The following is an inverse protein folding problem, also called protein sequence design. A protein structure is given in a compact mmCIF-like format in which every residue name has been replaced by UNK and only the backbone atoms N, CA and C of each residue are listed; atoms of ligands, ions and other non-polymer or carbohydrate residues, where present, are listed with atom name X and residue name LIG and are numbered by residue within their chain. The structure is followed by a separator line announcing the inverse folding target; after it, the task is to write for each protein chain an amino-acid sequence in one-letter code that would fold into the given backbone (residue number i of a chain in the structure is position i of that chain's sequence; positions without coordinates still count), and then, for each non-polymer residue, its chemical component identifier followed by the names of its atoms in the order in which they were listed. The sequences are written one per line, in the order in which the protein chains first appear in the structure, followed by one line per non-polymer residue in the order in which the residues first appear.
data_IF_114182398372
#
_entry.id   IF_114182398372
#
_cell.length_a   1.000
_cell.length_b   1.000
_cell.length_c   1.000
_cell.angle_alpha   90.00
_cell.angle_beta   90.00
_cell.angle_gamma   90.00
#
_symmetry.space_group_name_H-M   'P 1'
#
loop_
_entity.id
_entity.type
_entity.pdbx_description
1 polymer ?
#
# COMPACT_ATOMS: atom_id res chain seq x y z
N UNK A 1 15.58 -4.05 2.68
CA UNK A 1 15.40 -3.79 1.05
C UNK A 1 13.67 -3.41 0.68
N UNK A 2 12.99 -3.81 1.42
CA UNK A 2 11.33 -3.30 1.42
C UNK A 2 11.35 -1.87 1.71
N UNK A 3 11.65 -1.76 2.91
CA UNK A 3 11.33 -0.63 3.65
C UNK A 3 12.26 0.53 2.42
N UNK A 4 13.36 0.44 2.12
CA UNK A 4 14.57 1.43 1.21
C UNK A 4 13.39 1.47 -0.16
N UNK A 5 13.20 0.22 -0.73
CA UNK A 5 12.06 0.48 -1.72
C UNK A 5 10.50 1.20 -1.50
N UNK A 6 9.92 1.29 -0.36
CA UNK A 6 9.05 2.23 -0.19
C UNK A 6 9.34 3.95 -0.10
N UNK A 7 10.13 3.70 1.06
CA UNK A 7 10.49 5.16 1.06
C UNK A 7 11.13 5.85 -0.51
N UNK A 8 12.07 5.25 -1.07
CA UNK A 8 12.58 6.01 -2.26
C UNK A 8 11.53 5.91 -2.88
N UNK A 9 10.83 4.89 -3.35
CA UNK A 9 10.19 4.90 -4.49
C UNK A 9 8.48 5.87 -4.33
N UNK A 10 8.45 5.66 -2.70
CA UNK A 10 7.46 7.22 -2.50
C UNK A 10 7.69 8.23 -2.46
N UNK A 11 8.56 8.78 -2.22
CA UNK A 11 9.13 9.85 -2.22
C UNK A 11 9.71 10.47 -3.83
N UNK A 12 10.24 9.41 -4.41
CA UNK A 12 10.16 9.96 -6.05
C UNK A 12 9.13 9.73 -6.97
N UNK A 13 7.86 8.99 -6.63
CA UNK A 13 6.46 9.67 -7.02
C UNK A 13 6.14 10.62 -6.21
N UNK A 14 6.33 11.04 -5.61
CA UNK A 14 5.55 12.36 -4.83
C UNK A 14 6.43 13.44 -4.84
N UNK A 15 7.33 13.49 -5.45
CA UNK A 15 8.20 14.58 -5.96
C UNK A 15 7.63 15.06 -7.85
N UNK A 16 8.00 13.68 -8.43
CA UNK A 16 6.96 13.99 -9.81
C UNK A 16 5.53 14.36 -9.83
N UNK A 17 5.14 14.70 -8.67
CA UNK A 17 3.99 14.97 -8.70
C UNK A 17 2.81 13.90 -9.83
N UNK A 18 2.91 12.94 -9.53
CA UNK A 18 2.02 11.90 -9.94
C UNK A 18 0.87 11.95 -9.63
N UNK A 19 -0.32 12.03 -9.90
CA UNK A 19 -1.70 12.26 -8.99
C UNK A 19 -2.14 10.54 -9.39
N UNK A 20 -2.51 10.12 -8.05
CA UNK A 20 -2.66 8.98 -8.13
C UNK A 20 -2.48 7.74 -7.46
N UNK A 21 -1.00 8.28 -7.57
CA UNK A 21 0.07 7.20 -7.76
C UNK A 21 0.79 7.25 -6.51
N UNK A 22 1.30 6.30 -5.85
CA UNK A 22 1.99 6.51 -4.58
C UNK A 22 3.27 5.52 -4.55
N UNK A 23 3.17 4.31 -4.88
CA UNK A 23 3.97 3.71 -5.07
C UNK A 23 4.90 3.16 -3.51
N UNK A 24 4.03 3.29 -1.91
CA UNK A 24 4.85 3.62 -0.93
C UNK A 24 4.30 2.23 -0.50
N UNK A 25 4.19 1.08 -1.20
CA UNK A 25 3.94 -0.03 -0.13
C UNK A 25 4.37 -1.29 -1.80
N UNK A 26 5.08 -0.90 -2.39
CA UNK A 26 5.45 -1.93 -3.56
C UNK A 26 6.39 -2.63 -2.18
N UNK A 27 7.57 -2.19 -1.73
CA UNK A 27 8.67 -3.35 -1.02
C UNK A 27 7.55 -4.10 0.29
N UNK A 28 6.33 -3.40 0.52
CA UNK A 28 5.84 -4.04 1.67
C UNK A 28 4.72 -5.21 0.43
N UNK A 29 4.00 -5.18 -0.23
CA UNK A 29 3.98 -5.70 -1.39
C UNK A 29 4.64 -7.46 -1.89
N UNK A 30 5.57 -6.67 -2.04
CA UNK A 30 6.96 -7.41 -2.57
C UNK A 30 6.82 -9.08 -1.96
N UNK A 31 7.68 -7.92 -0.72
CA UNK A 31 8.64 -8.62 0.48
C UNK A 31 6.97 -9.84 1.11
N UNK A 32 5.77 -9.15 1.30
CA UNK A 32 4.85 -10.36 1.62
C UNK A 32 4.88 -11.57 0.82
N UNK A 33 4.23 -10.93 -0.64
CA UNK A 33 4.39 -12.04 -1.78
C UNK A 33 6.29 -13.12 -1.64
N UNK A 34 7.00 -12.23 -1.57
CA UNK A 34 8.51 -13.67 -1.75
C UNK A 34 8.33 -14.65 -0.02
N UNK A 35 8.28 -13.77 1.16
CA UNK A 35 9.04 -14.32 2.10
C UNK A 35 7.41 -14.74 2.80
N UNK A 36 6.01 -14.23 2.71
CA UNK A 36 4.92 -14.53 3.57
C UNK A 36 4.42 -13.01 4.66
N UNK A 37 3.42 -13.39 4.91
CA UNK A 37 2.68 -11.96 5.63
C UNK A 37 3.40 -11.67 7.22
N UNK A 38 3.88 -12.02 7.62
CA UNK A 38 4.69 -11.66 8.72
C UNK A 38 6.23 -10.59 8.34
N UNK A 39 6.56 -11.33 7.29
CA UNK A 39 8.00 -10.33 6.70
C UNK A 39 7.39 -8.99 6.54
N UNK A 40 6.35 -9.25 5.41
CA UNK A 40 5.72 -8.19 4.92
C UNK A 40 4.93 -6.84 6.27
N UNK A 41 4.53 -7.87 7.25
CA UNK A 41 4.17 -6.53 7.89
C UNK A 41 5.41 -6.14 9.36
N UNK A 42 6.45 -7.08 8.68
CA UNK A 42 7.78 -6.38 9.63
C UNK A 42 8.29 -4.85 8.58
N UNK A 43 8.00 -5.68 7.57
CA UNK A 43 8.67 -4.27 6.54
C UNK A 43 7.81 -3.24 6.65
N UNK A 44 5.93 -3.51 6.37
CA UNK A 44 5.54 -1.91 5.81
C UNK A 44 5.16 -1.39 7.51
N UNK A 45 5.35 -2.30 8.63
CA UNK A 45 5.46 -1.78 9.76
C UNK A 45 6.63 -0.90 10.43
N UNK A 46 8.11 -1.00 9.71
CA UNK A 46 9.14 -0.46 9.95
C UNK A 46 8.80 0.96 8.93
N UNK A 47 8.71 0.33 7.85
CA UNK A 47 8.50 1.43 6.41
C UNK A 47 7.90 2.84 7.17
N UNK A 48 6.84 2.49 8.11
CA UNK A 48 6.20 3.56 9.25
C UNK A 48 6.45 4.27 9.65
N UNK A 49 7.72 3.51 10.93
CA UNK A 49 8.66 4.08 11.65
C UNK A 49 9.63 4.80 11.70
N UNK A 50 10.31 4.49 10.23
CA UNK A 50 11.05 5.39 9.43
C UNK A 50 10.80 6.76 8.90
N UNK A 51 9.07 6.28 8.34
CA UNK A 51 8.72 7.56 7.96
C UNK A 51 8.27 8.62 9.16
N UNK A 52 7.69 7.75 10.14
CA UNK A 52 7.46 8.83 11.32
C UNK A 52 9.03 9.43 12.31
N UNK A 53 10.09 8.86 12.05
CA UNK A 53 11.06 9.63 12.35
C UNK A 53 11.97 10.50 11.41
N UNK A 54 11.39 10.33 10.14
CA UNK A 54 11.85 10.86 9.10
C UNK A 54 10.91 12.16 8.64
N UNK A 55 9.67 12.08 8.52
CA UNK A 55 8.45 13.04 7.75
C UNK A 55 7.80 13.33 8.76
N UNK A 56 7.79 12.97 10.13
CA UNK A 56 6.50 13.44 11.09
C UNK A 56 6.33 12.47 12.06
N UNK A 57 6.14 12.85 13.49
CA UNK A 57 5.97 11.33 14.39
C UNK A 57 4.37 10.64 14.37
N UNK A 58 3.50 11.07 13.68
CA UNK A 58 2.02 10.82 13.51
C UNK A 58 1.95 10.27 11.87
N UNK A 59 3.27 9.98 11.22
CA UNK A 59 3.20 9.11 10.36
C UNK A 59 3.70 7.66 10.79
N UNK A 60 3.50 7.46 11.86
CA UNK A 60 3.46 5.77 12.96
C UNK A 60 2.22 4.97 12.58
N UNK A 61 1.31 5.91 12.75
CA UNK A 61 -0.25 5.15 12.43
C UNK A 61 -0.71 4.85 11.53
N UNK A 62 0.06 5.51 10.36
CA UNK A 62 -0.35 4.37 9.11
C UNK A 62 0.37 3.54 8.88
N UNK A 63 1.17 2.91 9.74
CA UNK A 63 1.70 1.79 9.51
C UNK A 63 0.92 0.29 9.94
N UNK A 64 -0.29 0.68 10.54
CA UNK A 64 -1.51 0.08 10.39
C UNK A 64 -2.27 -0.52 9.20
N UNK A 65 -2.05 0.62 8.19
CA UNK A 65 -2.42 0.43 6.74
C UNK A 65 -1.11 -0.52 6.03
N UNK A 66 -0.02 -0.58 6.54
CA UNK A 66 0.90 -1.06 5.97
C UNK A 66 0.71 -2.58 6.24
N UNK A 67 0.52 -2.91 7.66
CA UNK A 67 0.36 -4.07 8.17
C UNK A 67 -0.91 -5.09 7.47
N UNK A 68 -1.66 -4.05 7.85
CA UNK A 68 -3.27 -4.86 6.85
C UNK A 68 -3.15 -5.21 5.78
N UNK A 69 -2.51 -4.05 4.77
CA UNK A 69 -2.06 -4.97 3.26
C UNK A 69 -0.66 -5.83 3.32
N UNK A 70 0.20 -5.79 4.27
CA UNK A 70 0.92 -6.77 3.93
C UNK A 70 0.31 -8.60 4.74
N UNK A 71 -0.48 -8.42 5.71
CA UNK A 71 -1.16 -9.78 5.75
C UNK A 71 -2.26 -9.67 4.72
N UNK A 72 -3.36 -9.15 4.05
CA UNK A 72 -4.25 -9.29 3.19
C UNK A 72 -3.23 -10.31 1.81
N UNK A 73 -2.25 -9.53 1.74
CA UNK A 73 -1.57 -9.73 0.26
C UNK A 73 -0.53 -10.99 0.62
N UNK A 74 -0.47 -11.11 1.80
CA UNK A 74 0.97 -12.35 2.23
C UNK A 74 -0.05 -13.71 2.22
N UNK A 75 -1.01 -13.50 2.85
CA UNK A 75 -2.21 -14.58 2.86
C UNK A 75 -2.82 -15.18 1.30
N UNK A 76 -2.81 -13.95 0.87
CA UNK A 76 -3.14 -14.37 -0.73
C UNK A 76 -2.25 -15.04 -1.16
N UNK A 77 -1.00 -14.89 -1.38
CA UNK A 77 0.12 -14.88 -2.34
C UNK A 77 0.33 -16.52 -1.83
N UNK A 78 0.22 -16.87 -0.74
CA UNK A 78 0.51 -18.34 0.03
C UNK A 78 -0.39 -19.10 -0.66
N UNK A 79 -1.95 -19.06 -0.65
CA UNK A 79 -2.72 -19.40 -1.72
C UNK A 79 -2.90 -19.40 -2.96
N UNK A 80 -2.50 -18.52 -3.77
CA UNK A 80 -2.40 -18.51 -5.06
C UNK A 80 -1.36 -18.08 -5.50
N UNK A 81 -1.14 -18.50 -6.50
CA UNK A 81 -0.04 -18.42 -7.52
C UNK A 81 -0.13 -16.44 -7.28
N UNK A 82 1.01 -15.97 -7.62
CA UNK A 82 0.77 -14.10 -7.26
C UNK A 82 1.59 -13.89 -8.80
N UNK A 83 2.02 -14.66 -10.06
CA UNK A 83 2.17 -14.39 -11.33
C UNK A 83 1.43 -14.41 -12.17
N UNK A 84 -0.28 -15.00 -11.89
CA UNK A 84 -1.30 -14.65 -12.62
C UNK A 84 -1.48 -13.38 -12.39
N UNK A 85 -1.95 -12.78 -13.45
CA UNK A 85 -2.50 -11.15 -13.42
C UNK A 85 -3.65 -10.92 -13.16
N UNK A 86 -4.90 -12.19 -12.39
CA UNK A 86 -5.86 -11.82 -12.33
C UNK A 86 -5.84 -11.81 -10.55
N UNK A 87 -4.92 -13.04 -9.96
CA UNK A 87 -4.44 -12.78 -8.63
C UNK A 87 -3.80 -11.16 -8.13
N UNK A 88 -3.33 -10.84 -8.68
CA UNK A 88 -2.49 -9.42 -8.44
C UNK A 88 -3.60 -8.54 -8.75
N UNK A 89 -4.30 -8.55 -9.73
CA UNK A 89 -5.43 -7.71 -10.05
C UNK A 89 -6.53 -7.54 -8.82
N UNK A 90 -6.86 -8.76 -8.60
CA UNK A 90 -7.96 -8.79 -7.53
C UNK A 90 -7.02 -8.74 -5.76
N UNK A 91 -6.18 -8.66 -5.78
CA UNK A 91 -5.27 -8.32 -4.41
C UNK A 91 -5.39 -6.63 -4.83
N UNK A 92 -4.85 -5.71 -5.23
CA UNK A 92 -4.78 -5.15 -5.65
C UNK A 92 -6.46 -4.05 -5.09
N UNK A 93 -7.24 -4.10 -5.97
CA UNK A 93 -9.04 -4.28 -5.80
C UNK A 93 -8.85 -4.33 -4.26
N UNK A 94 -8.89 -5.63 -3.83
CA UNK A 94 -9.38 -5.89 -2.26
C UNK A 94 -8.28 -4.99 -1.39
N UNK A 95 -7.09 -4.56 -1.46
CA UNK A 95 -6.13 -4.07 -0.21
C UNK A 95 -6.75 -1.85 -1.22
N UNK A 96 -6.74 -2.12 -1.71
CA UNK A 96 -7.41 -0.59 -2.44
C UNK A 96 -8.74 -0.07 -1.34
N UNK A 97 -9.31 -1.13 -1.30
CA UNK A 97 -10.88 -0.53 -0.47
C UNK A 97 -10.13 -0.98 1.30
N UNK A 98 -9.07 -1.91 1.70
CA UNK A 98 -8.43 -1.97 3.25
C UNK A 98 -8.06 -0.77 3.56
N UNK A 99 -6.88 -0.22 2.40
CA UNK A 99 -6.36 0.71 3.13
C UNK A 99 -6.92 2.21 3.39
N UNK A 100 -8.15 2.48 2.66
CA UNK A 100 -8.81 3.56 3.12
C UNK A 100 -9.37 3.26 4.66
N UNK A 101 -10.25 2.08 4.36
CA UNK A 101 -10.92 1.51 5.73
C UNK A 101 -10.17 1.88 6.67
N UNK A 102 -8.91 1.76 6.95
CA UNK A 102 -8.25 2.05 8.11
C UNK A 102 -7.60 3.34 8.42
N UNK A 103 -7.04 3.49 6.76
CA UNK A 103 -6.43 5.24 7.00
C UNK A 103 -7.43 5.92 6.86
N UNK A 104 -8.32 5.79 6.47
CA UNK A 104 -9.62 6.88 6.61
C UNK A 104 -9.86 7.90 8.35
N UNK A 105 -9.97 6.73 9.17
CA UNK A 105 -10.33 7.33 10.71
C UNK A 105 -9.02 7.69 11.12
N UNK A 106 -8.12 7.41 10.73
CA UNK A 106 -6.26 7.63 11.18
C UNK A 106 -6.17 9.17 10.77
N UNK A 107 -6.92 9.48 9.19
CA UNK A 107 -6.11 10.62 8.91
C UNK A 107 -7.47 11.59 9.38
N UNK A 108 -8.43 11.58 9.63
CA UNK A 108 -9.36 12.19 10.57
C UNK A 108 -9.53 12.75 11.63
N UNK A 109 -8.85 11.70 12.20
CA UNK A 109 -8.09 11.82 14.14
C UNK A 109 -7.38 12.40 14.27
N UNK A 110 -6.28 12.57 13.36
CA UNK A 110 -4.98 12.71 13.50
C UNK A 110 -4.63 14.02 12.84
N UNK A 111 -5.15 14.22 11.29
CA UNK A 111 -4.32 15.15 10.40
C UNK A 111 -6.22 15.86 9.97
N UNK A 112 -7.21 15.76 11.09
CA UNK A 112 -8.48 16.55 11.21
C UNK A 112 -8.86 16.26 9.21
N UNK A 113 -8.47 15.32 8.46
CA UNK A 113 -8.77 14.71 6.94
C UNK A 113 -7.68 15.73 5.79
N UNK A 114 -7.09 16.39 6.24
CA UNK A 114 -6.04 16.74 5.28
C UNK A 114 -4.52 16.64 5.69
N UNK A 115 -3.47 15.02 5.30
CA UNK A 115 -2.56 15.03 5.45
C UNK A 115 -1.90 15.49 4.97
N UNK A 116 -1.64 16.44 3.77
CA UNK A 116 -0.39 16.94 2.97
C UNK A 116 -0.25 16.40 2.09
N UNK A 117 -1.47 15.22 1.27
CA UNK A 117 -1.34 14.31 0.02
C UNK A 117 -1.38 15.47 -0.87
N UNK A 118 -1.32 14.39 -2.21
CA UNK A 118 -1.33 15.68 -3.09
C UNK A 118 -3.42 15.36 -3.88
N UNK A 119 -4.08 14.26 -2.60
CA UNK A 119 -5.40 14.18 -2.70
C UNK A 119 -6.39 15.14 -2.01
N UNK A 120 -5.33 15.72 -1.24
CA UNK A 120 -6.12 17.14 -0.32
C UNK A 120 -6.98 18.21 -1.06
N UNK A 121 -6.75 18.14 -1.93
CA UNK A 121 -7.61 18.93 -3.07
C UNK A 121 -8.68 18.43 -3.58
N UNK A 122 -8.94 17.26 -3.79
CA UNK A 122 -9.94 16.67 -3.58
C UNK A 122 -10.74 16.31 -2.56
N UNK A 123 -10.25 15.94 -1.07
CA UNK A 123 -11.15 16.78 0.20
C UNK A 123 -11.96 18.19 0.21
N UNK A 124 -10.89 18.93 -0.20
CA UNK A 124 -11.58 20.25 0.04
C UNK A 124 -12.34 20.87 -0.75
N UNK A 125 -12.17 19.99 -2.14
CA UNK A 125 -13.42 20.47 -3.20
C UNK A 125 -14.55 19.97 -2.83
N UNK A 126 -14.56 18.38 -2.29
CA UNK A 126 -15.36 17.54 -1.61
C UNK A 126 -16.80 18.28 -0.85
N UNK A 127 -15.32 19.04 0.41
CA UNK A 127 -15.99 19.51 1.86
C UNK A 127 -16.86 21.09 1.61
N UNK A 128 -15.66 21.75 -0.08
CA UNK A 128 -16.61 22.85 -0.49
C UNK A 128 -18.03 22.64 -1.19
N UNK A 129 -18.11 21.77 -1.80
CA UNK A 129 -19.44 21.00 -2.03
C UNK A 129 -20.73 21.04 -1.16
N UNK A 130 -19.96 21.03 0.62
CA UNK A 130 -21.15 20.45 1.34
C UNK A 130 -20.88 18.83 2.14
N UNK A 131 -19.58 17.91 1.85
CA UNK A 131 -19.56 16.65 2.04
C UNK A 131 -18.87 17.00 3.67
N UNK A 132 -19.20 15.95 4.44
CA UNK A 132 -18.37 15.88 5.76
C UNK A 132 -17.12 15.43 4.96
N UNK A 133 -16.53 15.71 6.42
CA UNK A 133 -15.10 15.69 6.94
C UNK A 133 -14.58 14.00 6.06
N UNK A 134 -15.23 13.45 7.29
CA UNK A 134 -14.96 12.02 6.75
C UNK A 134 -15.41 11.16 5.44
N UNK A 135 -16.30 11.77 4.77
CA UNK A 135 -16.89 11.52 3.35
C UNK A 135 -15.65 11.69 2.66
N UNK A 136 -15.43 13.08 2.77
CA UNK A 136 -14.37 13.85 1.99
C UNK A 136 -13.10 13.21 1.59
N UNK A 137 -12.56 12.69 3.02
CA UNK A 137 -11.35 12.40 3.37
C UNK A 137 -11.67 11.09 2.73
N UNK A 138 -12.65 10.18 2.88
CA UNK A 138 -12.61 8.56 2.47
C UNK A 138 -12.88 8.32 0.68
N UNK A 139 -13.59 9.13 0.40
CA UNK A 139 -13.49 9.23 -1.32
C UNK A 139 -11.99 9.62 -1.99
N UNK A 140 -11.92 10.59 -1.28
CA UNK A 140 -10.60 11.23 -1.72
C UNK A 140 -9.30 9.53 -1.67
N UNK A 141 -9.02 9.16 -0.49
CA UNK A 141 -8.30 8.14 -0.29
C UNK A 141 -8.60 6.45 -0.97
N UNK A 142 -9.89 6.88 -1.51
CA UNK A 142 -10.23 5.48 -2.18
C UNK A 142 -10.00 5.56 -3.85
N UNK A 143 -10.96 6.53 -4.11
CA UNK A 143 -9.84 7.03 -5.20
C UNK A 143 -8.36 7.49 -5.39
N UNK A 144 -7.65 7.29 -4.64
CA UNK A 144 -6.15 8.04 -5.03
C UNK A 144 -5.72 6.21 -4.47
N UNK A 145 -5.85 5.78 -3.48
CA UNK A 145 -5.57 3.99 -3.51
C UNK A 145 -6.34 3.07 -4.76
N UNK A 146 -7.34 2.94 -5.19
CA UNK A 146 -8.03 2.33 -5.98
C UNK A 146 -6.31 2.23 -7.34
N UNK A 147 -6.24 3.11 -7.96
CA UNK A 147 -5.03 3.25 -9.21
C UNK A 147 -3.86 3.01 -8.26
N UNK A 148 -3.39 3.09 -6.98
CA UNK A 148 -2.23 2.98 -6.69
C UNK A 148 -1.98 1.52 -6.28
N UNK A 149 -2.69 0.87 -5.51
CA UNK A 149 -2.82 -0.59 -5.19
C UNK A 149 -2.78 -1.43 -6.21
N UNK A 150 -3.94 -1.53 -7.41
CA UNK A 150 -3.60 -2.38 -8.44
C UNK A 150 -2.38 -2.00 -9.29
N UNK A 151 -1.92 -0.47 -9.69
CA UNK A 151 -0.68 -0.83 -10.26
C UNK A 151 0.82 -1.54 -9.45
N UNK A 152 0.22 -1.25 -8.10
CA UNK A 152 1.60 -1.96 -6.88
C UNK A 152 1.56 -2.89 -6.82
N UNK A 153 0.05 -3.61 -6.70
CA UNK A 153 0.26 -5.23 -7.28
C UNK A 153 0.55 -5.44 -8.38
N UNK A 154 0.16 -5.47 -9.52
CA UNK A 154 0.72 -5.91 -10.76
C UNK A 154 2.06 -5.55 -11.24
N UNK A 155 2.67 -4.45 -10.81
CA UNK A 155 4.33 -4.29 -10.94
C UNK A 155 4.98 -5.06 -10.46
N UNK A 156 4.88 -5.88 -8.54
CA UNK A 156 5.03 -6.89 -7.99
C UNK A 156 4.80 -8.20 -8.91
N UNK A 157 3.96 -8.33 -9.04
CA UNK A 157 3.31 -9.43 -10.60
C UNK A 157 4.48 -9.59 -11.42
N UNK A 158 4.87 -8.50 -12.11
CA UNK A 158 5.86 -8.26 -12.71
C UNK A 158 7.26 -8.28 -12.81
N UNK A 159 7.32 -8.01 -11.49
CA UNK A 159 8.89 -7.94 -11.14
C UNK A 159 9.28 -9.73 -11.14
N UNK A 160 7.94 -10.66 -10.32
CA UNK A 160 8.41 -11.86 -10.12
C UNK A 160 8.37 -12.36 -11.42
N UNK A 161 7.61 -12.30 -12.54
CA UNK A 161 7.61 -12.76 -13.84
C UNK A 161 9.16 -12.41 -14.46
N UNK A 162 9.54 -11.55 -14.13
CA UNK A 162 10.62 -11.12 -14.84
C UNK A 162 12.16 -11.52 -14.24
N UNK A 163 11.87 -12.03 -13.07
CA UNK A 163 13.40 -11.94 -12.08
C UNK A 163 13.45 -13.31 -11.72
N UNK A 164 13.67 -14.37 -12.57
CA UNK A 164 13.88 -15.78 -12.06
C UNK A 164 14.04 -16.42 -10.73
N UNK A 165 15.13 -15.35 -10.51
CA UNK A 165 15.18 -15.94 -8.51
C UNK A 165 13.57 -15.68 -7.68
N UNK A 166 13.09 -14.35 -7.49
CA UNK A 166 12.03 -14.18 -7.16
C UNK A 166 10.74 -15.23 -7.28
N UNK A 167 10.60 -15.75 -8.87
CA UNK A 167 9.68 -16.85 -8.95
C UNK A 167 10.27 -18.20 -8.42
N UNK A 168 11.11 -18.37 -8.10
CA UNK A 168 11.95 -19.40 -7.62
C UNK A 168 11.15 -19.63 -5.59
N UNK A 169 11.45 -18.17 -4.90
CA UNK A 169 11.78 -18.44 -3.98
C UNK A 169 9.88 -18.43 -3.96
N UNK A 170 8.99 -17.45 -4.71
CA UNK A 170 7.89 -17.72 -4.13
C UNK A 170 6.95 -18.94 -4.61
N UNK A 171 7.56 -19.79 -5.27
CA UNK A 171 7.17 -21.38 -5.30
C UNK A 171 7.60 -22.23 -4.47
N UNK A 172 8.79 -21.95 -4.16
CA UNK A 172 9.24 -22.54 -2.64
C UNK A 172 8.77 -22.47 -1.55
N UNK A 173 7.86 -21.21 -1.32
CA UNK A 173 6.92 -21.02 -0.10
C UNK A 173 5.26 -21.38 -0.44
N UNK A 174 4.71 -21.28 -1.08
CA UNK A 174 3.34 -22.27 -1.59
C UNK A 174 3.85 -24.12 -1.33
N UNK A 175 5.02 -24.31 -1.89
CA UNK A 175 5.15 -25.46 -1.58
C UNK A 175 4.98 -25.98 -0.50
N UNK A 176 6.03 -25.34 0.64
CA UNK A 176 6.19 -25.50 1.85
C UNK A 176 4.91 -24.85 2.76
N UNK A 177 3.72 -24.83 1.94
CA UNK A 177 2.58 -23.94 2.65
C UNK A 177 1.50 -24.93 2.60
N UNK A 178 1.38 -26.00 1.32
CA UNK A 178 0.70 -26.70 0.58
C UNK A 178 0.83 -28.74 1.15
#
# INVERSE_FOLDING_TARGET
MGIALNVVLGTVVSWMKIPLLFLDTIGTVLISVLFGPWWGVLTGGLTNVVLGATTGASAIFFGLVNIAIALAVGFIAKRFDFTKWYVALLTGILVSVIAPLIGTPIAVAVYGGLNGSGMDLVVLWLRASGESVFASTFISRITGNFIDKIITCMLVMFLIVRLPNFAKIMNKGINDAA
#
